data_IF_888973642376
#
_entry.id   IF_888973642376
#
_cell.length_a   1.000
_cell.length_b   1.000
_cell.length_c   1.000
_cell.angle_alpha   90.00
_cell.angle_beta   90.00
_cell.angle_gamma   90.00
#
_symmetry.space_group_name_H-M   'P 1'
#
loop_
_entity.id
_entity.type
_entity.pdbx_description
1 polymer ?
#
# COMPACT_ATOMS: atom_id res chain seq x y z
N UNK A 1 -19.08 -14.53 33.97
CA UNK A 1 -19.84 -13.66 32.33
C UNK A 1 -18.71 -12.43 32.62
N UNK A 2 -18.34 -12.04 31.58
CA UNK A 2 -17.52 -11.15 31.27
C UNK A 2 -18.58 -9.68 30.68
N UNK A 3 -17.90 -8.59 31.13
CA UNK A 3 -18.87 -7.38 30.93
C UNK A 3 -18.14 -6.48 29.34
N UNK A 4 -18.25 -6.57 28.24
CA UNK A 4 -17.72 -6.55 26.95
C UNK A 4 -18.36 -5.13 26.81
N UNK A 5 -17.73 -3.46 26.11
CA UNK A 5 -18.32 -2.45 25.64
C UNK A 5 -17.40 -2.33 24.72
N UNK A 6 -17.66 -1.24 23.79
CA UNK A 6 -17.05 -0.69 22.83
C UNK A 6 -16.22 0.34 23.22
N UNK A 7 -14.97 0.48 22.46
CA UNK A 7 -14.15 1.35 22.58
C UNK A 7 -13.77 1.68 20.86
N UNK A 8 -13.98 3.47 20.74
CA UNK A 8 -13.47 3.58 19.82
C UNK A 8 -11.73 3.88 19.19
N UNK A 9 -11.51 3.55 18.38
CA UNK A 9 -10.17 3.51 18.42
C UNK A 9 -9.94 4.81 17.00
N UNK A 10 -8.86 4.30 16.10
CA UNK A 10 -8.84 5.64 14.69
C UNK A 10 -9.51 5.47 13.96
N UNK A 11 -9.52 6.12 12.30
CA UNK A 11 -10.65 6.27 11.55
C UNK A 11 -11.62 4.93 12.02
N UNK A 12 -12.74 5.56 12.19
CA UNK A 12 -14.03 4.84 12.90
C UNK A 12 -13.94 3.28 12.62
N UNK A 13 -12.38 2.68 13.24
CA UNK A 13 -12.35 1.59 14.09
C UNK A 13 -13.37 1.50 15.35
N UNK A 14 -13.79 0.57 15.13
CA UNK A 14 -14.38 0.38 17.05
C UNK A 14 -13.63 -1.44 17.76
N UNK A 15 -13.64 -1.36 18.80
CA UNK A 15 -12.76 -2.86 19.31
C UNK A 15 -14.10 -2.91 20.42
N UNK A 16 -14.29 -4.38 20.76
CA UNK A 16 -14.62 -4.86 21.60
C UNK A 16 -13.67 -4.96 22.88
N UNK A 17 -13.99 -4.41 24.04
CA UNK A 17 -12.91 -3.91 25.22
C UNK A 17 -13.58 -4.95 26.43
N UNK A 18 -12.95 -5.10 27.57
CA UNK A 18 -12.94 -4.83 29.06
C UNK A 18 -12.06 -4.90 29.98
N UNK A 19 -12.86 -4.59 31.01
CA UNK A 19 -11.56 -4.09 31.86
C UNK A 19 -11.34 -4.82 33.07
N UNK A 20 -10.06 -5.28 33.15
CA UNK A 20 -9.30 -6.14 34.03
C UNK A 20 -8.37 -5.43 35.06
N UNK A 21 -8.29 -5.39 36.01
CA UNK A 21 -7.52 -5.04 37.14
C UNK A 21 -6.78 -3.39 37.02
N UNK A 22 -8.21 -2.39 36.49
CA UNK A 22 -7.79 -1.23 35.85
C UNK A 22 -7.01 -1.01 34.82
N UNK A 23 -6.88 -2.09 33.53
CA UNK A 23 -5.85 -2.24 32.66
C UNK A 23 -7.33 -2.45 31.32
N UNK A 24 -7.15 -1.87 29.99
CA UNK A 24 -8.18 -2.67 29.19
C UNK A 24 -7.47 -3.48 28.63
N UNK A 25 -8.28 -4.81 28.65
CA UNK A 25 -8.17 -6.35 27.54
C UNK A 25 -9.10 -6.02 26.16
N UNK A 26 -8.44 -5.96 25.50
CA UNK A 26 -8.92 -6.15 23.73
C UNK A 26 -9.50 -7.87 23.79
N UNK A 27 -10.87 -7.76 22.91
CA UNK A 27 -11.29 -9.46 22.61
C UNK A 27 -10.49 -10.09 21.99
N UNK A 28 -10.26 -9.24 20.56
CA UNK A 28 -8.94 -9.79 19.57
C UNK A 28 -7.94 -10.64 20.08
N UNK A 29 -7.25 -9.78 21.27
CA UNK A 29 -5.99 -10.11 21.63
C UNK A 29 -6.33 -11.49 22.29
N UNK A 30 -7.13 -11.26 23.36
CA UNK A 30 -7.39 -12.23 23.81
C UNK A 30 -7.92 -13.78 23.36
N UNK A 31 -8.38 -13.21 22.37
CA UNK A 31 -8.95 -14.58 21.04
C UNK A 31 -7.48 -15.21 20.55
N UNK A 32 -6.77 -14.33 20.35
CA UNK A 32 -5.61 -14.47 19.67
C UNK A 32 -4.50 -14.00 20.41
N UNK A 33 -3.75 -14.41 21.60
CA UNK A 33 -2.98 -14.34 21.60
C UNK A 33 -1.29 -14.29 20.67
N UNK A 34 -0.59 -12.83 20.90
CA UNK A 34 0.20 -12.52 20.13
C UNK A 34 1.81 -12.16 20.80
N UNK A 35 2.84 -12.54 20.97
CA UNK A 35 3.47 -11.91 21.70
C UNK A 35 3.95 -10.20 21.94
N UNK A 36 4.37 -9.92 22.69
CA UNK A 36 5.04 -8.29 22.57
C UNK A 36 5.62 -7.68 21.43
N UNK A 37 5.28 -6.65 20.92
CA UNK A 37 5.50 -6.52 19.43
C UNK A 37 4.89 -6.57 18.81
N UNK A 38 4.25 -7.32 18.44
CA UNK A 38 3.30 -7.88 18.03
C UNK A 38 1.61 -7.20 17.99
N UNK A 39 0.98 -7.06 17.13
CA UNK A 39 -0.21 -7.11 16.72
C UNK A 39 -1.42 -7.96 16.22
N UNK A 40 -2.85 -7.62 17.05
CA UNK A 40 -4.08 -8.81 15.92
C UNK A 40 -4.12 -7.47 15.18
N UNK A 41 -3.94 -8.09 13.56
CA UNK A 41 -4.60 -7.30 12.75
C UNK A 41 -6.39 -7.76 12.43
N UNK A 42 -7.31 -7.48 11.56
CA UNK A 42 -8.93 -7.67 11.48
C UNK A 42 -8.74 -7.93 9.97
N UNK A 43 -8.85 -8.66 9.57
CA UNK A 43 -8.42 -9.15 7.81
C UNK A 43 -8.88 -7.93 6.93
N UNK A 44 -10.71 -8.02 7.73
CA UNK A 44 -11.56 -7.31 6.90
C UNK A 44 -11.90 -5.93 7.11
N UNK A 45 -10.64 -5.27 8.27
CA UNK A 45 -10.70 -3.99 9.01
C UNK A 45 -11.59 -3.76 9.93
N UNK A 46 -12.65 -4.66 10.34
CA UNK A 46 -13.49 -4.25 11.26
C UNK A 46 -13.19 -4.62 12.21
N UNK A 47 -12.75 -3.96 13.52
CA UNK A 47 -12.54 -4.57 14.76
C UNK A 47 -13.57 -5.27 15.58
N UNK A 48 -14.63 -4.59 15.54
CA UNK A 48 -15.92 -5.49 16.02
C UNK A 48 -15.92 -7.10 15.67
N UNK A 49 -15.15 -7.37 14.37
CA UNK A 49 -15.28 -8.82 13.78
C UNK A 49 -14.26 -9.47 14.69
N UNK A 50 -14.48 -9.93 15.57
CA UNK A 50 -13.66 -11.07 16.14
C UNK A 50 -13.32 -12.11 15.91
N UNK A 51 -13.95 -12.71 14.82
CA UNK A 51 -14.10 -14.72 14.28
C UNK A 51 -12.22 -14.54 14.57
N UNK A 52 -12.43 -16.07 14.71
CA UNK A 52 -11.04 -16.43 14.53
C UNK A 52 -10.22 -15.99 13.16
N UNK A 53 -11.22 -16.32 12.23
CA UNK A 53 -10.68 -16.59 10.70
C UNK A 53 -10.35 -14.84 10.30
N UNK A 54 -10.69 -14.26 11.30
CA UNK A 54 -10.51 -12.89 10.24
C UNK A 54 -9.52 -12.06 11.49
N UNK A 55 -8.83 -12.96 11.97
CA UNK A 55 -7.26 -12.49 13.21
C UNK A 55 -6.64 -12.62 12.26
N UNK A 56 -5.35 -12.20 12.43
CA UNK A 56 -4.03 -12.94 12.24
C UNK A 56 -2.97 -12.11 12.96
N UNK A 57 -1.86 -12.69 13.19
CA UNK A 57 -0.54 -11.34 13.89
C UNK A 57 -0.23 -10.81 12.98
N UNK A 58 0.71 -9.28 13.18
CA UNK A 58 0.95 -8.33 12.29
C UNK A 58 2.00 -7.81 12.74
N UNK A 59 3.59 -7.49 12.58
CA UNK A 59 3.75 -6.34 12.82
C UNK A 59 3.08 -4.97 12.71
N UNK A 60 3.82 -3.84 13.69
CA UNK A 60 2.50 -2.59 13.28
C UNK A 60 3.25 -1.83 12.06
N UNK A 61 3.92 -2.04 10.86
CA UNK A 61 3.53 -2.38 9.84
C UNK A 61 3.19 -2.45 8.98
N UNK A 62 2.88 -4.02 8.90
CA UNK A 62 1.73 -4.92 8.49
C UNK A 62 0.27 -4.53 8.59
N UNK A 63 0.46 -4.07 10.25
CA UNK A 63 -1.26 -3.50 10.03
C UNK A 63 -1.81 -1.91 9.77
N UNK A 64 0.01 -1.24 9.53
CA UNK A 64 -0.73 -0.02 9.07
C UNK A 64 -0.70 -0.16 7.57
N UNK A 65 -0.19 -0.95 6.72
CA UNK A 65 -0.40 -1.42 5.37
C UNK A 65 -2.21 -1.83 5.43
N UNK A 66 -2.34 -2.56 5.92
CA UNK A 66 -3.93 -3.00 5.82
C UNK A 66 -5.25 -1.97 6.70
N UNK A 67 -4.70 -0.41 6.73
CA UNK A 67 -5.18 1.05 6.61
C UNK A 67 -5.74 1.22 5.46
N UNK A 68 -7.19 1.23 5.74
CA UNK A 68 -8.06 1.80 4.55
C UNK A 68 -7.60 3.68 4.32
N UNK A 69 -8.23 4.20 3.28
CA UNK A 69 -8.13 5.32 3.09
C UNK A 69 -8.23 6.30 4.33
N UNK A 70 -8.15 7.15 4.95
CA UNK A 70 -8.01 7.96 6.10
C UNK A 70 -9.00 9.36 5.23
N UNK A 71 -9.78 9.27 6.29
CA UNK A 71 -11.46 10.13 5.96
C UNK A 71 -10.45 11.25 6.15
N UNK A 72 -11.67 12.36 5.35
CA UNK A 72 -11.23 13.61 5.45
C UNK A 72 -11.44 14.57 4.47
N UNK A 73 -10.77 15.79 3.99
CA UNK A 73 -10.82 16.84 2.87
C UNK A 73 -9.93 16.14 2.06
N UNK A 74 -9.82 15.12 1.25
CA UNK A 74 -8.34 14.73 0.75
C UNK A 74 -8.66 14.79 -0.97
N UNK A 75 -8.27 15.69 -1.27
CA UNK A 75 -7.71 15.43 -2.95
C UNK A 75 -8.33 13.96 -3.93
N UNK A 76 -8.11 13.27 -3.54
CA UNK A 76 -8.47 12.13 -3.72
C UNK A 76 -9.42 10.82 -2.88
N UNK A 77 -10.26 9.91 -3.81
CA UNK A 77 -10.59 9.01 -2.69
C UNK A 77 -10.11 7.85 -2.64
N UNK A 78 -9.14 7.55 -3.80
CA UNK A 78 -8.77 6.37 -3.56
C UNK A 78 -7.17 6.62 -2.52
N UNK A 79 -6.70 5.52 -1.70
CA UNK A 79 -5.70 5.33 -0.64
C UNK A 79 -4.29 5.08 -1.83
N UNK A 80 -3.26 6.15 -1.74
CA UNK A 80 -2.17 6.13 -1.99
C UNK A 80 -2.03 7.35 -3.18
N UNK A 81 -3.28 7.92 -3.86
CA UNK A 81 -3.43 8.82 -4.66
C UNK A 81 -3.60 10.44 -4.35
N UNK A 82 -2.94 11.57 -4.74
CA UNK A 82 -3.34 12.75 -4.32
C UNK A 82 -3.17 13.62 -5.63
N UNK A 83 -4.28 14.57 -5.85
CA UNK A 83 -3.95 16.02 -6.92
C UNK A 83 -2.69 16.43 -6.70
N UNK A 84 -2.01 16.58 -7.94
CA UNK A 84 -0.37 17.23 -7.30
C UNK A 84 -1.14 18.58 -8.54
N UNK A 85 -0.84 19.91 -7.66
CA UNK A 85 -1.51 21.11 -8.51
C UNK A 85 -0.75 21.85 -9.35
N UNK A 86 0.80 21.39 -8.86
CA UNK A 86 1.74 21.94 -9.90
C UNK A 86 1.92 21.29 -11.23
N UNK A 87 1.67 19.73 -10.99
CA UNK A 87 1.72 18.87 -12.70
C UNK A 87 0.57 19.07 -12.96
N UNK A 88 -0.47 19.66 -12.34
CA UNK A 88 -2.22 19.35 -12.43
C UNK A 88 -2.08 17.65 -13.08
N UNK A 89 -2.10 16.45 -12.24
CA UNK A 89 -2.16 15.07 -12.52
C UNK A 89 -1.42 14.47 -11.04
N UNK A 90 -3.10 13.38 -10.99
CA UNK A 90 -2.47 12.76 -9.81
C UNK A 90 -1.74 11.82 -10.10
N UNK A 91 -1.01 11.66 -8.75
CA UNK A 91 0.46 11.48 -8.22
C UNK A 91 -0.08 10.17 -7.23
N UNK A 92 0.61 9.10 -8.04
CA UNK A 92 0.57 7.84 -6.79
C UNK A 92 1.48 7.36 -6.06
N UNK A 93 1.69 7.31 -5.22
CA UNK A 93 2.75 6.89 -4.30
C UNK A 93 2.59 5.60 -3.50
N UNK A 94 3.53 4.71 -2.93
CA UNK A 94 3.33 3.42 -2.43
C UNK A 94 4.54 3.38 -0.95
N UNK A 95 4.14 3.15 0.09
CA UNK A 95 5.72 3.02 1.28
C UNK A 95 5.47 1.69 1.20
N UNK A 96 7.31 1.11 0.74
CA UNK A 96 7.61 0.03 0.56
C UNK A 96 9.39 0.05 1.61
N UNK A 97 9.65 -0.53 2.51
CA UNK A 97 11.04 -0.31 3.28
C UNK A 97 11.08 1.12 3.89
N UNK A 98 9.86 1.65 4.78
CA UNK A 98 9.64 2.35 5.49
C UNK A 98 9.87 4.01 4.46
N UNK A 99 10.07 3.56 2.84
CA UNK A 99 10.50 4.93 2.27
C UNK A 99 8.76 4.80 1.35
N UNK A 100 9.11 6.13 0.52
CA UNK A 100 7.69 6.83 0.17
C UNK A 100 8.04 6.41 -1.28
N UNK A 101 8.04 5.35 -2.32
CA UNK A 101 7.95 5.40 -3.54
C UNK A 101 7.14 6.13 -4.04
N UNK A 102 7.55 6.89 -5.18
CA UNK A 102 6.58 7.71 -6.92
C UNK A 102 6.10 6.62 -7.64
N UNK A 103 5.22 6.02 -7.79
CA UNK A 103 4.55 5.05 -8.78
C UNK A 103 4.27 6.29 -10.35
N UNK A 104 4.36 7.40 -10.56
CA UNK A 104 4.02 7.79 -11.69
C UNK A 104 2.66 9.19 -11.79
N UNK A 105 2.51 9.76 -12.41
CA UNK A 105 1.59 10.81 -12.83
C UNK A 105 0.49 10.61 -13.71
N UNK A 106 -0.50 10.92 -13.43
CA UNK A 106 -1.86 9.69 -14.58
C UNK A 106 -2.50 11.13 -14.38
N UNK A 107 -3.00 11.18 -15.90
CA UNK A 107 -4.46 11.99 -15.94
C UNK A 107 -5.65 11.27 -15.44
N UNK A 108 -5.59 10.11 -15.35
CA UNK A 108 -6.82 9.88 -14.55
C UNK A 108 -6.86 9.08 -13.16
N UNK A 109 -7.65 9.93 -11.83
CA UNK A 109 -7.35 9.36 -10.95
C UNK A 109 -7.45 7.67 -10.23
N UNK A 110 -8.50 7.03 -11.62
CA UNK A 110 -9.02 5.58 -11.01
C UNK A 110 -7.79 4.99 -11.72
N UNK A 111 -7.12 5.16 -13.04
CA UNK A 111 -6.08 4.68 -13.20
C UNK A 111 -4.44 4.91 -12.32
N UNK A 112 -4.44 6.04 -11.57
CA UNK A 112 -3.87 5.97 -10.76
C UNK A 112 -3.13 5.14 -9.49
N UNK A 113 -4.82 5.17 -8.87
CA UNK A 113 -5.25 3.82 -8.15
C UNK A 113 -5.04 2.43 -8.24
N UNK A 114 -5.32 2.18 -9.56
CA UNK A 114 -5.48 0.56 -9.89
C UNK A 114 -3.41 0.56 -10.15
N UNK A 115 -2.75 1.47 -10.20
CA UNK A 115 -1.03 0.99 -10.22
C UNK A 115 -0.77 1.24 -8.97
N UNK A 116 -1.79 2.07 -7.84
CA UNK A 116 -1.03 1.51 -6.46
C UNK A 116 -1.71 0.38 -6.05
N UNK A 117 -2.70 -0.33 -6.59
CA UNK A 117 -3.35 -1.26 -5.99
C UNK A 117 -2.35 -3.03 -6.44
N UNK A 118 -2.01 -2.32 -7.51
CA UNK A 118 -1.10 -3.56 -8.22
C UNK A 118 -0.21 -3.62 -7.46
N UNK A 119 0.95 -2.32 -7.47
CA UNK A 119 1.89 -2.12 -6.37
C UNK A 119 1.55 -2.67 -4.71
N UNK A 120 1.29 -2.36 -4.25
CA UNK A 120 0.55 -2.23 -2.97
C UNK A 120 0.35 -4.28 -3.06
N UNK A 121 -0.29 -4.74 -3.42
CA UNK A 121 -0.71 -6.30 -3.75
C UNK A 121 0.85 -7.12 -3.87
N UNK A 122 1.81 -6.22 -4.79
CA UNK A 122 3.03 -7.35 -4.63
C UNK A 122 3.86 -6.90 -3.66
N UNK A 123 3.97 -5.73 -3.08
CA UNK A 123 4.76 -5.47 -1.78
C UNK A 123 4.33 -5.44 -0.43
N UNK A 124 2.93 -5.53 -0.09
CA UNK A 124 2.16 -5.93 1.01
C UNK A 124 2.08 -6.89 0.89
N UNK A 125 1.48 -7.40 -0.20
CA UNK A 125 1.06 -9.40 0.00
C UNK A 125 -0.31 -9.53 0.49
N UNK A 126 -0.53 -9.90 1.84
CA UNK A 126 -1.88 -10.04 2.80
C UNK A 126 -2.64 -9.09 2.93
N UNK A 127 -1.47 -8.19 3.38
CA UNK A 127 -1.57 -7.01 4.68
C UNK A 127 -2.36 -5.58 3.44
N UNK A 128 -2.25 -6.01 2.29
CA UNK A 128 -2.45 -4.73 1.64
C UNK A 128 -3.87 -4.35 1.55
N UNK A 129 -3.97 -3.38 1.74
CA UNK A 129 -5.41 -2.85 2.21
C UNK A 129 -5.45 -1.96 0.40
N UNK A 130 -6.44 -2.55 -0.59
CA UNK A 130 -6.31 -2.21 -1.71
C UNK A 130 -7.83 -1.17 -2.33
N UNK A 131 -8.27 -0.69 -3.56
CA UNK A 131 -8.80 0.31 -3.63
C UNK A 131 -10.00 -0.31 -4.10
N UNK A 132 -9.79 -1.24 -5.09
CA UNK A 132 -10.49 -2.32 -6.00
C UNK A 132 -10.56 -3.61 -5.50
N UNK A 133 -11.58 -4.52 -5.75
CA UNK A 133 -11.69 -5.81 -5.13
C UNK A 133 -11.09 -6.51 -5.99
N UNK A 134 -10.81 -6.25 -7.47
CA UNK A 134 -11.00 -7.33 -8.34
C UNK A 134 -9.57 -6.48 -9.38
N UNK A 135 -8.60 -6.15 -8.29
CA UNK A 135 -7.11 -5.64 -8.13
C UNK A 135 -5.76 -6.35 -9.48
N UNK A 136 -6.14 -6.50 -10.52
CA UNK A 136 -5.42 -7.55 -11.31
C UNK A 136 -4.09 -7.09 -11.01
N UNK A 137 -2.89 -8.41 -10.96
CA UNK A 137 -1.58 -8.02 -11.17
C UNK A 137 -1.35 -6.94 -12.45
N UNK A 138 -1.63 -6.09 -12.46
CA UNK A 138 -1.82 -5.04 -13.77
C UNK A 138 -0.05 -4.76 -14.26
N UNK A 139 0.02 -4.98 -15.23
CA UNK A 139 1.54 -4.58 -16.19
C UNK A 139 1.98 -3.43 -15.60
N UNK A 140 2.59 -2.90 -14.49
CA UNK A 140 2.48 -1.40 -14.22
C UNK A 140 3.39 -0.69 -14.86
N UNK A 141 3.58 -1.33 -16.06
CA UNK A 141 4.02 0.02 -17.30
C UNK A 141 3.17 -0.21 -18.68
N UNK A 142 2.70 0.67 -19.15
CA UNK A 142 2.13 1.23 -20.35
C UNK A 142 3.39 1.17 -21.14
N UNK A 143 3.55 0.54 -22.72
CA UNK A 143 4.41 0.88 -22.98
C UNK A 143 3.86 2.18 -23.85
N UNK A 144 5.17 2.95 -23.61
CA UNK A 144 4.95 4.61 -24.65
C UNK A 144 5.78 5.01 -25.22
N UNK A 145 5.35 5.11 -26.79
CA UNK A 145 6.58 5.23 -27.95
C UNK A 145 7.48 6.01 -27.39
N UNK A 146 7.02 6.95 -26.49
CA UNK A 146 7.66 8.63 -26.62
C UNK A 146 8.63 8.88 -24.81
N UNK A 147 9.27 7.97 -24.65
CA UNK A 147 9.88 7.59 -23.05
C UNK A 147 10.81 6.19 -23.17
N UNK A 148 12.15 6.44 -22.87
CA UNK A 148 13.22 4.87 -23.23
C UNK A 148 11.91 4.23 -21.67
N UNK A 149 11.98 2.69 -21.92
CA UNK A 149 11.64 1.82 -21.14
C UNK A 149 12.27 1.97 -19.82
N UNK A 150 11.40 2.62 -19.18
CA UNK A 150 12.22 2.54 -17.32
C UNK A 150 12.58 0.67 -17.35
N UNK A 151 13.80 0.60 -17.00
CA UNK A 151 14.44 -0.53 -17.60
C UNK A 151 13.85 -1.36 -16.27
N UNK A 152 13.38 -3.05 -17.11
CA UNK A 152 12.95 -3.88 -16.64
C UNK A 152 14.03 -4.61 -15.12
N UNK A 153 14.40 -3.41 -14.51
CA UNK A 153 15.70 -3.44 -13.76
C UNK A 153 15.11 -3.58 -12.39
N UNK A 154 14.26 -2.26 -11.94
CA UNK A 154 13.93 -2.23 -10.56
C UNK A 154 13.03 -3.43 -9.52
N UNK A 155 11.90 -3.99 -10.13
CA UNK A 155 11.51 -5.09 -9.82
C UNK A 155 12.46 -6.41 -9.17
N UNK A 156 13.46 -6.21 -10.54
CA UNK A 156 14.54 -7.48 -10.03
C UNK A 156 15.70 -7.13 -9.54
N UNK A 157 16.02 -5.91 -9.25
CA UNK A 157 16.90 -5.13 -8.50
C UNK A 157 16.93 -4.85 -7.04
N UNK A 158 15.48 -4.87 -7.30
CA UNK A 158 15.19 -4.74 -5.53
C UNK A 158 14.95 -6.19 -4.85
N UNK A 159 14.55 -6.95 -5.61
CA UNK A 159 14.55 -8.90 -5.32
C UNK A 159 16.34 -9.74 -5.22
N UNK A 160 16.76 -8.78 -5.74
CA UNK A 160 18.36 -8.42 -5.51
C UNK A 160 19.36 -7.62 -4.75
N UNK A 161 18.80 -7.05 -4.01
CA UNK A 161 19.50 -6.37 -3.00
C UNK A 161 20.41 -5.11 -3.57
N UNK A 162 20.57 -4.78 -4.68
CA UNK A 162 21.76 -4.00 -5.17
C UNK A 162 21.27 -2.59 -5.37
N UNK A 163 22.38 -1.84 -3.93
CA UNK A 163 22.09 -0.64 -4.16
C UNK A 163 22.94 0.36 -5.13
N UNK A 164 21.87 0.65 -6.08
CA UNK A 164 22.32 1.98 -7.09
C UNK A 164 23.13 2.88 -6.37
N UNK A 165 24.40 2.76 -6.51
CA UNK A 165 25.25 4.27 -6.40
C UNK A 165 25.81 4.61 -7.42
N UNK A 166 25.16 5.66 -8.43
CA UNK A 166 25.71 6.24 -9.50
C UNK A 166 24.78 5.84 -10.47
N UNK A 167 24.81 7.16 -11.68
CA UNK A 167 24.22 7.29 -12.30
C UNK A 167 24.42 6.75 -14.03
N UNK A 168 24.14 5.93 -14.84
CA UNK A 168 24.47 5.37 -16.00
C UNK A 168 25.24 6.53 -17.07
N UNK A 169 26.43 6.66 -17.74
CA UNK A 169 26.50 7.69 -18.32
C UNK A 169 25.28 7.76 -20.14
N UNK A 170 25.12 8.66 -20.52
CA UNK A 170 24.60 8.53 -21.89
C UNK A 170 24.83 7.89 -22.75
N UNK A 171 24.65 7.16 -23.70
CA UNK A 171 24.51 6.66 -24.57
C UNK A 171 24.46 7.27 -26.00
N UNK A 172 25.52 7.81 -26.95
CA UNK A 172 25.13 8.67 -27.50
C UNK A 172 24.73 7.51 -28.86
N UNK A 173 23.19 8.40 -29.24
CA UNK A 173 22.58 7.39 -30.56
C UNK A 173 23.27 8.46 -31.73
N UNK A 174 24.15 7.32 -32.27
CA UNK A 174 24.05 7.74 -33.52
C UNK A 174 23.03 7.42 -34.72
N UNK A 175 22.70 8.68 -35.61
CA UNK A 175 21.88 8.55 -36.82
C UNK A 175 22.14 7.64 -37.57
N UNK A 176 21.02 7.07 -37.76
CA UNK A 176 20.98 6.34 -39.24
C UNK A 176 19.47 6.42 -39.91
N UNK A 177 20.08 7.38 -40.81
CA UNK A 177 19.07 7.86 -41.90
C UNK A 177 18.74 7.10 -43.00
N UNK A 178 17.39 6.86 -42.78
CA UNK A 178 16.30 6.11 -43.88
C UNK A 178 16.83 6.66 -45.13
N UNK A 179 17.00 5.80 -46.09
CA UNK A 179 16.94 6.39 -47.74
C UNK A 179 18.12 5.43 -48.47
N UNK A 180 17.30 4.58 -49.54
CA UNK A 180 18.16 4.17 -51.27
C UNK A 180 18.61 3.01 -50.85
N UNK A 181 17.85 2.30 -51.99
CA UNK A 181 18.66 0.82 -52.55
C UNK A 181 17.48 -0.10 -52.39
#
# INVERSE_FOLDING_TARGET
KYNWFIKEGGAETFYAVRKKGGAIVYMHRQILPVPKGLYVDHINRDGLDNRKANLRPATHSENCRNRGKMRGNYSSRYKGVHWDKDKQKWRANVRVDKKLTHLGYFTDETEAAKIYDATAKVYHGKYAALNFADAEEGNIYKERDDEPPVPMGWLTLIKLGAKYRRRPPALKLRRINAGDG
#
